data_IF_435670827672
#
_entry.id   IF_435670827672
#
_cell.length_a   1.000
_cell.length_b   1.000
_cell.length_c   1.000
_cell.angle_alpha   90.00
_cell.angle_beta   90.00
_cell.angle_gamma   90.00
#
_symmetry.space_group_name_H-M   'P 1'
#
loop_
_entity.id
_entity.type
_entity.pdbx_description
1 polymer ?
2 non-polymer ?
3 non-polymer ?
4 non-polymer ?
5 water ?
#
# COMPACT_ATOMS: atom_id res chain seq x y z
N UNK A 7 19.38 0.41 16.40
CA UNK A 7 18.69 0.98 17.60
C UNK A 7 17.31 1.56 17.27
N UNK A 8 17.04 1.76 15.98
CA UNK A 8 15.82 2.39 15.50
C UNK A 8 14.53 1.71 15.95
N UNK A 9 14.51 0.38 15.89
CA UNK A 9 13.33 -0.39 16.32
C UNK A 9 13.02 -0.18 17.80
N UNK A 10 14.01 -0.43 18.65
CA UNK A 10 13.84 -0.27 20.09
C UNK A 10 13.42 1.15 20.46
N UNK A 11 14.01 2.13 19.78
CA UNK A 11 13.78 3.53 20.09
C UNK A 11 12.44 4.06 19.58
N UNK A 12 12.08 3.69 18.35
CA UNK A 12 10.94 4.34 17.69
C UNK A 12 9.70 3.48 17.48
N UNK A 13 9.84 2.16 17.61
CA UNK A 13 8.67 1.27 17.60
C UNK A 13 7.63 1.66 18.66
N UNK A 14 8.07 1.98 19.90
CA UNK A 14 7.07 2.40 20.89
C UNK A 14 6.26 3.65 20.50
N UNK A 15 6.81 4.46 19.59
CA UNK A 15 6.19 5.72 19.20
C UNK A 15 5.29 5.56 17.97
N UNK A 16 5.79 4.85 16.97
CA UNK A 16 5.13 4.79 15.66
C UNK A 16 4.64 3.40 15.27
N UNK A 17 5.02 2.40 16.04
CA UNK A 17 4.60 1.02 15.78
C UNK A 17 3.18 0.78 16.23
N UNK A 18 2.54 -0.19 15.57
CA UNK A 18 1.19 -0.64 15.92
C UNK A 18 1.22 -2.16 16.00
N UNK A 19 0.84 -2.70 17.15
CA UNK A 19 0.84 -4.16 17.34
C UNK A 19 -0.35 -4.78 16.64
N UNK A 20 -0.17 -6.01 16.18
CA UNK A 20 -1.28 -6.76 15.60
C UNK A 20 -2.26 -7.17 16.69
N UNK A 21 -3.55 -7.02 16.40
CA UNK A 21 -4.61 -7.53 17.26
C UNK A 21 -5.82 -7.90 16.41
N UNK A 22 -6.82 -8.52 17.02
CA UNK A 22 -8.04 -8.86 16.30
C UNK A 22 -9.11 -7.78 16.48
N UNK A 23 -8.67 -6.57 16.78
CA UNK A 23 -9.54 -5.41 16.96
C UNK A 23 -9.38 -4.43 15.80
N UNK A 24 -10.50 -3.92 15.31
CA UNK A 24 -10.49 -2.92 14.24
C UNK A 24 -9.85 -1.63 14.71
N UNK A 25 -8.99 -1.07 13.86
CA UNK A 25 -8.33 0.18 14.17
C UNK A 25 -9.28 1.37 14.17
N UNK A 26 -9.11 2.24 15.15
CA UNK A 26 -9.80 3.52 15.23
C UNK A 26 -8.83 4.59 14.73
N UNK A 27 -8.96 5.01 13.47
CA UNK A 27 -8.01 5.95 12.88
C UNK A 27 -7.93 7.32 13.59
N UNK A 28 -9.10 7.94 13.91
CA UNK A 28 -9.07 9.13 14.76
C UNK A 28 -8.27 8.95 16.07
N UNK A 29 -8.44 7.82 16.74
CA UNK A 29 -7.68 7.54 17.97
C UNK A 29 -6.20 7.32 17.69
N UNK A 30 -5.90 6.59 16.61
CA UNK A 30 -4.51 6.28 16.26
C UNK A 30 -3.71 7.53 15.88
N UNK A 31 -4.31 8.37 15.05
CA UNK A 31 -3.63 9.52 14.48
C UNK A 31 -3.92 10.85 15.17
N UNK A 32 -4.90 10.85 16.08
CA UNK A 32 -5.22 12.02 16.89
C UNK A 32 -6.02 13.09 16.15
N UNK A 33 -6.66 12.70 15.05
CA UNK A 33 -7.41 13.61 14.20
C UNK A 33 -8.21 12.84 13.16
N UNK A 34 -9.10 13.56 12.45
CA UNK A 34 -9.84 13.02 11.32
C UNK A 34 -9.16 13.47 10.03
N UNK A 35 -8.55 12.54 9.31
CA UNK A 35 -7.85 12.86 8.07
C UNK A 35 -7.80 11.63 7.15
N UNK A 36 -7.59 11.86 5.83
CA UNK A 36 -7.46 10.74 4.91
C UNK A 36 -6.30 9.81 5.29
N UNK A 37 -6.52 8.50 5.15
CA UNK A 37 -5.51 7.48 5.46
C UNK A 37 -5.09 6.76 4.19
N UNK A 38 -3.77 6.70 3.97
CA UNK A 38 -3.17 5.94 2.88
C UNK A 38 -2.37 4.80 3.49
N UNK A 39 -2.54 3.61 2.91
CA UNK A 39 -1.84 2.40 3.36
C UNK A 39 -0.83 1.99 2.29
N UNK A 40 0.43 1.78 2.69
CA UNK A 40 1.40 1.13 1.81
C UNK A 40 1.71 -0.26 2.32
N UNK A 41 1.48 -1.25 1.46
CA UNK A 41 1.78 -2.64 1.76
C UNK A 41 3.16 -3.01 1.21
N UNK A 42 3.99 -3.61 2.08
CA UNK A 42 5.34 -4.03 1.69
C UNK A 42 6.23 -2.87 1.34
N UNK A 43 6.32 -1.93 2.28
CA UNK A 43 7.03 -0.67 2.04
C UNK A 43 8.56 -0.77 1.98
N UNK A 44 9.10 -1.95 2.29
CA UNK A 44 10.54 -2.17 2.24
C UNK A 44 11.25 -1.33 3.29
N UNK A 45 12.19 -0.49 2.83
CA UNK A 45 12.94 0.39 3.73
C UNK A 45 12.14 1.67 4.04
N UNK A 46 10.99 1.83 3.38
CA UNK A 46 10.07 2.92 3.68
C UNK A 46 10.35 4.28 3.08
N UNK A 47 11.24 4.33 2.08
CA UNK A 47 11.63 5.62 1.48
C UNK A 47 10.44 6.33 0.85
N UNK A 48 9.63 5.59 0.10
CA UNK A 48 8.42 6.14 -0.52
C UNK A 48 7.44 6.63 0.53
N UNK A 49 7.21 5.81 1.56
CA UNK A 49 6.24 6.11 2.59
C UNK A 49 6.62 7.38 3.38
N UNK A 50 7.90 7.49 3.74
CA UNK A 50 8.40 8.67 4.44
C UNK A 50 8.30 9.92 3.57
N UNK A 51 8.65 9.79 2.29
CA UNK A 51 8.57 10.94 1.36
C UNK A 51 7.12 11.40 1.23
N UNK A 52 6.22 10.43 1.14
CA UNK A 52 4.78 10.66 1.03
C UNK A 52 4.24 11.43 2.24
N UNK A 53 4.59 10.94 3.42
CA UNK A 53 4.13 11.51 4.68
C UNK A 53 4.72 12.91 4.89
N UNK A 54 5.98 13.08 4.51
CA UNK A 54 6.66 14.37 4.65
C UNK A 54 5.99 15.44 3.79
N UNK A 55 5.59 15.06 2.58
CA UNK A 55 5.00 15.98 1.61
C UNK A 55 3.52 16.30 1.91
N UNK A 56 2.89 15.44 2.71
CA UNK A 56 1.46 15.53 2.98
C UNK A 56 1.16 15.52 4.49
N UNK A 57 1.58 16.57 5.22
CA UNK A 57 1.39 16.57 6.67
C UNK A 57 -0.08 16.58 7.09
N UNK A 58 -0.96 16.97 6.17
CA UNK A 58 -2.41 17.03 6.41
C UNK A 58 -3.10 15.68 6.27
N UNK A 59 -2.35 14.67 5.81
CA UNK A 59 -2.88 13.32 5.65
C UNK A 59 -2.15 12.34 6.56
N UNK A 60 -2.76 11.17 6.77
CA UNK A 60 -2.18 10.14 7.61
C UNK A 60 -1.79 8.90 6.83
N UNK A 61 -0.78 8.19 7.32
CA UNK A 61 -0.17 7.09 6.58
C UNK A 61 0.11 5.89 7.46
N UNK A 62 -0.29 4.72 6.96
CA UNK A 62 0.01 3.47 7.61
C UNK A 62 0.84 2.61 6.67
N UNK A 63 1.90 2.01 7.19
CA UNK A 63 2.70 1.07 6.41
C UNK A 63 2.67 -0.30 7.04
N UNK A 64 2.70 -1.34 6.22
CA UNK A 64 2.82 -2.71 6.74
C UNK A 64 3.96 -3.42 6.01
N UNK A 65 4.87 -4.03 6.77
CA UNK A 65 6.03 -4.70 6.18
C UNK A 65 6.48 -5.83 7.10
N UNK A 66 6.53 -7.05 6.57
CA UNK A 66 6.94 -8.24 7.34
C UNK A 66 8.45 -8.28 7.63
N UNK A 67 9.21 -7.55 6.84
CA UNK A 67 10.67 -7.52 6.94
C UNK A 67 11.07 -6.52 8.03
N UNK A 68 11.42 -7.04 9.20
CA UNK A 68 11.65 -6.14 10.34
C UNK A 68 12.80 -5.11 10.18
N UNK A 69 13.91 -5.48 9.50
CA UNK A 69 14.92 -4.43 9.22
C UNK A 69 14.36 -3.27 8.38
N UNK A 70 13.43 -3.58 7.48
CA UNK A 70 12.75 -2.55 6.69
C UNK A 70 11.93 -1.63 7.58
N UNK A 71 11.17 -2.23 8.51
CA UNK A 71 10.43 -1.48 9.53
C UNK A 71 11.36 -0.56 10.32
N UNK A 72 12.51 -1.08 10.75
CA UNK A 72 13.50 -0.29 11.47
C UNK A 72 14.02 0.88 10.65
N UNK A 73 14.38 0.62 9.40
CA UNK A 73 14.87 1.68 8.50
C UNK A 73 13.80 2.76 8.27
N UNK A 74 12.56 2.33 8.08
CA UNK A 74 11.46 3.25 7.90
C UNK A 74 11.28 4.13 9.14
N UNK A 75 11.31 3.53 10.31
CA UNK A 75 11.20 4.28 11.58
C UNK A 75 12.31 5.30 11.74
N UNK A 76 13.54 4.88 11.45
CA UNK A 76 14.70 5.77 11.55
C UNK A 76 14.55 6.98 10.64
N UNK A 77 14.09 6.75 9.41
CA UNK A 77 13.89 7.82 8.44
C UNK A 77 12.73 8.74 8.83
N UNK A 78 11.63 8.15 9.29
CA UNK A 78 10.47 8.92 9.76
C UNK A 78 10.84 9.81 10.96
N UNK A 79 11.64 9.27 11.86
CA UNK A 79 12.14 10.06 12.99
C UNK A 79 13.04 11.19 12.50
N UNK A 80 13.91 10.88 11.54
CA UNK A 80 14.82 11.87 10.97
C UNK A 80 14.07 13.04 10.32
N UNK A 81 12.87 12.76 9.81
CA UNK A 81 12.05 13.80 9.18
C UNK A 81 11.04 14.43 10.15
N UNK A 82 11.03 13.93 11.39
CA UNK A 82 10.16 14.47 12.44
C UNK A 82 8.69 14.34 12.10
N UNK A 83 8.32 13.17 11.58
CA UNK A 83 6.93 12.91 11.17
C UNK A 83 6.06 12.51 12.35
N UNK A 84 4.84 13.03 12.37
CA UNK A 84 3.84 12.63 13.35
C UNK A 84 2.67 11.88 12.72
N UNK A 85 2.66 11.82 11.39
CA UNK A 85 1.52 11.29 10.62
C UNK A 85 1.77 9.93 9.99
N UNK A 86 2.69 9.17 10.59
CA UNK A 86 3.06 7.86 10.07
C UNK A 86 3.06 6.80 11.17
N UNK A 87 2.44 5.65 10.86
CA UNK A 87 2.48 4.49 11.74
C UNK A 87 2.86 3.29 10.91
N UNK A 88 3.50 2.31 11.53
CA UNK A 88 3.94 1.11 10.82
C UNK A 88 3.61 -0.15 11.59
N UNK A 89 3.46 -1.24 10.84
CA UNK A 89 3.23 -2.55 11.44
C UNK A 89 4.22 -3.54 10.86
N UNK A 90 4.56 -4.54 11.66
CA UNK A 90 5.42 -5.65 11.21
C UNK A 90 4.62 -6.93 11.31
N UNK A 91 3.86 -7.22 10.24
CA UNK A 91 2.91 -8.31 10.23
C UNK A 91 2.44 -8.55 8.81
N UNK A 92 1.92 -9.75 8.55
CA UNK A 92 1.34 -10.08 7.25
C UNK A 92 0.19 -9.13 6.95
N UNK A 93 0.32 -8.37 5.85
CA UNK A 93 -0.69 -7.36 5.50
C UNK A 93 -2.08 -7.95 5.26
N UNK A 94 -2.14 -9.17 4.74
CA UNK A 94 -3.43 -9.81 4.47
C UNK A 94 -4.22 -9.95 5.77
N UNK A 95 -3.56 -10.43 6.82
CA UNK A 95 -4.20 -10.57 8.13
C UNK A 95 -4.58 -9.21 8.74
N UNK A 96 -3.71 -8.20 8.54
CA UNK A 96 -4.02 -6.86 9.05
C UNK A 96 -5.28 -6.30 8.36
N UNK A 97 -5.35 -6.47 7.04
CA UNK A 97 -6.52 -6.05 6.28
C UNK A 97 -7.80 -6.70 6.81
N UNK A 98 -7.76 -8.03 6.98
CA UNK A 98 -8.93 -8.76 7.46
C UNK A 98 -9.38 -8.36 8.86
N UNK A 99 -8.42 -8.18 9.77
CA UNK A 99 -8.74 -8.06 11.19
C UNK A 99 -8.73 -6.64 11.74
N UNK A 100 -7.98 -5.75 11.09
CA UNK A 100 -7.71 -4.43 11.69
C UNK A 100 -8.12 -3.21 10.88
N UNK A 101 -8.32 -3.37 9.58
CA UNK A 101 -8.67 -2.24 8.73
C UNK A 101 -10.17 -2.21 8.48
N UNK A 102 -10.87 -1.15 8.92
CA UNK A 102 -12.31 -1.10 8.68
C UNK A 102 -12.68 -0.99 7.20
N UNK A 103 -13.83 -1.55 6.84
CA UNK A 103 -14.35 -1.41 5.48
C UNK A 103 -14.49 0.06 5.11
N UNK A 104 -14.27 0.36 3.83
CA UNK A 104 -14.56 1.68 3.25
C UNK A 104 -13.77 2.83 3.88
N UNK A 105 -12.62 2.54 4.48
CA UNK A 105 -11.92 3.52 5.31
C UNK A 105 -10.72 4.23 4.68
N UNK A 106 -10.16 3.65 3.61
CA UNK A 106 -8.88 4.11 3.07
C UNK A 106 -9.02 4.97 1.82
N UNK A 107 -8.17 5.99 1.74
CA UNK A 107 -8.11 6.88 0.56
C UNK A 107 -7.34 6.20 -0.57
N UNK A 108 -6.31 5.46 -0.19
CA UNK A 108 -5.43 4.84 -1.16
C UNK A 108 -4.67 3.66 -0.55
N UNK A 109 -4.43 2.66 -1.37
CA UNK A 109 -3.57 1.53 -1.01
C UNK A 109 -2.48 1.47 -2.07
N UNK A 110 -1.23 1.46 -1.62
CA UNK A 110 -0.06 1.40 -2.50
C UNK A 110 0.64 0.06 -2.34
N UNK A 111 1.01 -0.52 -3.48
CA UNK A 111 1.74 -1.79 -3.49
C UNK A 111 2.82 -1.69 -4.56
N UNK A 112 4.01 -1.28 -4.14
CA UNK A 112 5.10 -0.97 -5.05
C UNK A 112 6.15 -2.08 -5.08
N UNK A 113 6.39 -2.60 -6.28
CA UNK A 113 7.34 -3.68 -6.51
C UNK A 113 7.14 -4.88 -5.59
N UNK A 114 5.89 -5.39 -5.54
CA UNK A 114 5.68 -6.57 -4.72
C UNK A 114 6.49 -7.73 -5.27
N UNK A 115 6.84 -8.69 -4.42
CA UNK A 115 7.71 -9.81 -4.80
C UNK A 115 7.25 -10.37 -6.14
N UNK A 116 8.12 -10.31 -7.17
CA UNK A 116 7.68 -10.65 -8.53
C UNK A 116 7.55 -12.14 -8.83
N UNK A 117 8.25 -12.99 -8.07
CA UNK A 117 8.20 -14.43 -8.25
C UNK A 117 8.28 -14.83 -9.73
N UNK A 118 9.47 -14.65 -10.29
CA UNK A 118 9.68 -14.87 -11.73
C UNK A 118 9.32 -16.26 -12.22
N UNK A 119 9.61 -17.28 -11.41
CA UNK A 119 9.38 -18.68 -11.80
C UNK A 119 7.90 -19.02 -11.82
N UNK A 120 7.48 -19.70 -12.88
CA UNK A 120 6.10 -20.15 -13.00
C UNK A 120 5.69 -20.97 -11.78
N UNK A 121 6.61 -21.77 -11.25
CA UNK A 121 6.30 -22.63 -10.10
C UNK A 121 5.86 -21.81 -8.89
N UNK A 122 6.26 -20.53 -8.87
CA UNK A 122 5.96 -19.63 -7.75
C UNK A 122 4.81 -18.66 -8.02
N UNK A 123 4.11 -18.84 -9.15
CA UNK A 123 3.12 -17.83 -9.57
C UNK A 123 2.05 -17.52 -8.52
N UNK A 124 1.67 -18.54 -7.75
CA UNK A 124 0.65 -18.38 -6.71
C UNK A 124 1.12 -17.61 -5.47
N UNK A 125 2.44 -17.44 -5.34
CA UNK A 125 3.01 -16.69 -4.22
C UNK A 125 2.86 -15.18 -4.41
N UNK A 126 2.56 -14.79 -5.65
CA UNK A 126 2.37 -13.38 -5.97
C UNK A 126 1.13 -12.86 -5.23
N UNK A 127 1.29 -11.73 -4.54
CA UNK A 127 0.24 -11.23 -3.66
C UNK A 127 -1.00 -10.74 -4.43
N UNK A 128 -0.80 -10.21 -5.64
CA UNK A 128 -1.95 -9.73 -6.41
C UNK A 128 -2.67 -10.92 -7.04
N UNK A 129 -3.78 -11.30 -6.41
CA UNK A 129 -4.69 -12.34 -6.86
C UNK A 129 -6.09 -11.82 -6.59
N UNK A 130 -7.10 -12.45 -7.17
CA UNK A 130 -8.46 -11.93 -7.04
C UNK A 130 -8.91 -11.74 -5.57
N UNK A 131 -8.77 -12.78 -4.71
CA UNK A 131 -9.23 -12.57 -3.33
C UNK A 131 -8.53 -11.39 -2.63
N UNK A 132 -7.22 -11.26 -2.80
CA UNK A 132 -6.49 -10.16 -2.19
C UNK A 132 -6.97 -8.81 -2.73
N UNK A 133 -7.14 -8.73 -4.05
CA UNK A 133 -7.59 -7.49 -4.68
C UNK A 133 -9.00 -7.11 -4.22
N UNK A 134 -9.86 -8.11 -4.06
CA UNK A 134 -11.21 -7.90 -3.51
C UNK A 134 -11.14 -7.40 -2.06
N UNK A 135 -10.22 -7.98 -1.29
CA UNK A 135 -10.04 -7.58 0.10
C UNK A 135 -9.61 -6.11 0.18
N UNK A 136 -8.62 -5.75 -0.63
CA UNK A 136 -8.16 -4.36 -0.69
C UNK A 136 -9.34 -3.46 -1.06
N UNK A 137 -10.14 -3.88 -2.04
CA UNK A 137 -11.24 -3.05 -2.52
C UNK A 137 -12.20 -2.72 -1.39
N UNK A 138 -12.49 -3.72 -0.55
CA UNK A 138 -13.46 -3.57 0.52
C UNK A 138 -13.02 -2.52 1.55
N UNK A 139 -11.72 -2.23 1.57
CA UNK A 139 -11.15 -1.30 2.54
C UNK A 139 -10.98 0.13 2.00
N UNK A 140 -11.13 0.29 0.68
CA UNK A 140 -11.10 1.61 0.07
C UNK A 140 -12.44 2.29 0.17
N UNK A 141 -12.43 3.59 0.43
CA UNK A 141 -13.63 4.39 0.26
C UNK A 141 -13.97 4.42 -1.23
N UNK A 142 -15.23 4.68 -1.56
CA UNK A 142 -15.56 4.88 -2.98
C UNK A 142 -14.75 6.06 -3.48
N UNK A 143 -14.16 5.91 -4.67
CA UNK A 143 -13.28 6.94 -5.21
C UNK A 143 -11.83 6.75 -4.75
N UNK A 144 -11.62 5.90 -3.75
CA UNK A 144 -10.26 5.53 -3.31
C UNK A 144 -9.57 4.71 -4.38
N UNK A 145 -8.25 4.67 -4.33
CA UNK A 145 -7.46 4.06 -5.41
C UNK A 145 -6.52 2.96 -4.89
N UNK A 146 -6.45 1.86 -5.64
CA UNK A 146 -5.43 0.84 -5.46
C UNK A 146 -4.40 1.07 -6.55
N UNK A 147 -3.18 1.40 -6.13
CA UNK A 147 -2.07 1.71 -7.01
C UNK A 147 -0.98 0.70 -6.78
N UNK A 148 -0.64 -0.03 -7.83
CA UNK A 148 0.46 -1.00 -7.76
C UNK A 148 1.46 -0.69 -8.87
N UNK A 149 2.70 -1.11 -8.65
CA UNK A 149 3.74 -0.95 -9.66
C UNK A 149 4.66 -2.15 -9.67
N UNK A 150 5.14 -2.52 -10.87
CA UNK A 150 6.11 -3.62 -11.00
C UNK A 150 7.06 -3.37 -12.16
N UNK A 151 8.24 -3.98 -12.08
CA UNK A 151 9.21 -3.90 -13.17
C UNK A 151 9.33 -5.24 -13.91
N UNK A 152 8.33 -6.10 -13.73
CA UNK A 152 8.28 -7.40 -14.39
C UNK A 152 6.99 -7.51 -15.20
N UNK A 153 7.11 -7.44 -16.54
CA UNK A 153 5.92 -7.39 -17.40
C UNK A 153 4.94 -8.55 -17.22
N UNK A 154 5.43 -9.80 -17.08
CA UNK A 154 4.48 -10.89 -16.81
C UNK A 154 3.63 -10.64 -15.57
N UNK A 155 4.22 -10.03 -14.53
CA UNK A 155 3.45 -9.70 -13.32
C UNK A 155 2.47 -8.55 -13.63
N UNK A 156 2.94 -7.54 -14.35
CA UNK A 156 2.09 -6.43 -14.75
C UNK A 156 0.84 -6.93 -15.49
N UNK A 157 1.05 -7.86 -16.44
CA UNK A 157 -0.05 -8.43 -17.21
C UNK A 157 -1.00 -9.23 -16.33
N UNK A 158 -0.44 -9.97 -15.38
CA UNK A 158 -1.24 -10.72 -14.42
C UNK A 158 -2.07 -9.76 -13.56
N UNK A 159 -1.41 -8.72 -13.04
CA UNK A 159 -2.11 -7.70 -12.27
C UNK A 159 -3.28 -7.11 -13.05
N UNK A 160 -3.04 -6.80 -14.32
CA UNK A 160 -4.08 -6.19 -15.16
C UNK A 160 -5.25 -7.16 -15.33
N UNK A 161 -4.96 -8.43 -15.55
CA UNK A 161 -6.01 -9.44 -15.71
C UNK A 161 -6.84 -9.58 -14.44
N UNK A 162 -6.17 -9.68 -13.30
CA UNK A 162 -6.84 -9.78 -12.01
C UNK A 162 -7.78 -8.59 -11.80
N UNK A 163 -7.23 -7.39 -11.95
CA UNK A 163 -7.97 -6.17 -11.64
C UNK A 163 -9.13 -5.91 -12.59
N UNK A 164 -8.92 -6.24 -13.87
CA UNK A 164 -9.95 -6.07 -14.90
C UNK A 164 -11.14 -7.01 -14.73
N UNK A 165 -10.93 -8.10 -13.99
CA UNK A 165 -11.95 -9.12 -13.78
C UNK A 165 -12.91 -8.81 -12.62
N UNK A 166 -12.58 -7.78 -11.85
CA UNK A 166 -13.30 -7.47 -10.60
C UNK A 166 -14.28 -6.31 -10.75
N UNK A 167 -15.57 -6.62 -10.61
CA UNK A 167 -16.61 -5.59 -10.60
C UNK A 167 -16.39 -4.67 -9.40
N UNK A 168 -16.44 -3.36 -9.65
CA UNK A 168 -16.21 -2.37 -8.58
C UNK A 168 -14.85 -1.70 -8.65
N UNK A 169 -13.98 -2.20 -9.53
CA UNK A 169 -12.73 -1.52 -9.84
C UNK A 169 -12.84 -0.91 -11.22
N UNK A 170 -12.49 0.37 -11.32
CA UNK A 170 -12.47 1.07 -12.59
C UNK A 170 -11.05 1.46 -12.95
N UNK A 171 -10.58 1.03 -14.11
CA UNK A 171 -9.23 1.35 -14.54
C UNK A 171 -9.10 2.83 -14.84
N UNK A 172 -8.10 3.49 -14.25
CA UNK A 172 -7.87 4.91 -14.49
C UNK A 172 -7.02 5.15 -15.75
N UNK A 173 -6.53 4.07 -16.35
CA UNK A 173 -5.72 4.16 -17.57
C UNK A 173 -6.54 4.60 -18.76
N UNK A 174 -6.04 5.61 -19.46
CA UNK A 174 -6.71 6.10 -20.68
C UNK A 174 -6.65 5.08 -21.82
N UNK A 175 -5.72 4.14 -21.71
CA UNK A 175 -5.54 3.06 -22.69
C UNK A 175 -6.00 1.70 -22.16
N UNK A 176 -6.78 1.70 -21.08
CA UNK A 176 -7.34 0.49 -20.50
C UNK A 176 -6.29 -0.53 -20.04
N UNK A 177 -5.03 -0.03 -19.78
CA UNK A 177 -4.07 -0.93 -19.17
C UNK A 177 -3.27 -0.30 -18.03
N UNK A 178 -2.29 0.53 -18.37
CA UNK A 178 -1.32 1.09 -17.42
C UNK A 178 -1.44 2.60 -17.37
N UNK A 179 -0.94 3.20 -16.29
CA UNK A 179 -0.98 4.65 -16.11
C UNK A 179 0.43 5.21 -16.02
N UNK A 180 0.61 6.50 -16.33
CA UNK A 180 1.94 7.06 -16.07
C UNK A 180 2.23 7.11 -14.57
N UNK A 181 3.49 7.08 -14.20
CA UNK A 181 3.87 7.19 -12.80
C UNK A 181 3.35 8.51 -12.21
N UNK A 182 2.55 8.42 -11.12
CA UNK A 182 2.05 9.64 -10.48
C UNK A 182 3.05 10.19 -9.47
N UNK A 183 2.81 11.43 -9.04
CA UNK A 183 3.65 12.07 -8.03
C UNK A 183 3.77 11.26 -6.73
N UNK A 184 2.74 10.45 -6.46
CA UNK A 184 2.67 9.65 -5.24
C UNK A 184 3.57 8.40 -5.21
N UNK A 185 4.29 8.13 -6.30
CA UNK A 185 5.34 7.10 -6.29
C UNK A 185 6.70 7.62 -6.76
N UNK A 186 7.77 7.39 -5.96
CA UNK A 186 9.07 7.94 -6.36
C UNK A 186 9.71 7.12 -7.49
N UNK A 187 10.54 7.78 -8.30
CA UNK A 187 11.33 7.09 -9.30
C UNK A 187 12.28 6.13 -8.61
N UNK A 188 12.55 4.98 -9.23
CA UNK A 188 13.56 4.06 -8.73
C UNK A 188 14.92 4.54 -9.23
N UNK A 189 15.99 4.02 -8.63
CA UNK A 189 17.36 4.40 -9.00
C UNK A 189 17.66 4.11 -10.48
N UNK A 190 16.98 3.12 -11.05
CA UNK A 190 17.24 2.68 -12.42
C UNK A 190 16.16 3.10 -13.41
N UNK A 191 15.14 3.78 -12.90
CA UNK A 191 14.00 4.21 -13.71
C UNK A 191 14.36 5.45 -14.52
N UNK A 198 8.49 1.05 -23.65
CA UNK A 198 8.32 1.76 -22.38
C UNK A 198 9.64 1.96 -21.66
N UNK A 199 9.55 2.24 -20.37
CA UNK A 199 10.75 2.48 -19.57
C UNK A 199 10.97 1.40 -18.51
N UNK A 200 10.20 0.32 -18.61
CA UNK A 200 10.47 -0.89 -17.83
C UNK A 200 9.85 -0.95 -16.45
N UNK A 201 8.99 0.01 -16.15
CA UNK A 201 8.15 -0.06 -14.95
C UNK A 201 6.70 0.15 -15.38
N UNK A 202 5.81 -0.67 -14.83
CA UNK A 202 4.38 -0.58 -15.08
C UNK A 202 3.67 -0.13 -13.81
N UNK A 203 2.90 0.96 -13.93
CA UNK A 203 2.01 1.41 -12.86
C UNK A 203 0.57 1.07 -13.24
N UNK A 204 -0.17 0.53 -12.29
CA UNK A 204 -1.61 0.28 -12.48
C UNK A 204 -2.36 1.01 -11.39
N UNK A 205 -3.40 1.74 -11.77
CA UNK A 205 -4.24 2.41 -10.79
C UNK A 205 -5.70 2.16 -11.13
N UNK A 206 -6.43 1.66 -10.14
CA UNK A 206 -7.86 1.41 -10.27
C UNK A 206 -8.59 2.10 -9.13
N UNK A 207 -9.68 2.77 -9.47
CA UNK A 207 -10.54 3.47 -8.50
C UNK A 207 -11.67 2.55 -8.07
N UNK A 208 -12.07 2.61 -6.80
CA UNK A 208 -13.24 1.84 -6.36
C UNK A 208 -14.51 2.59 -6.76
N UNK A 209 -15.39 1.87 -7.46
CA UNK A 209 -16.69 2.39 -7.87
C UNK A 209 -17.78 1.43 -7.38
N UNK A 210 -19.03 1.89 -7.35
CA UNK A 210 -20.11 1.00 -6.91
C UNK A 210 -20.26 -0.20 -7.85
N UNK A 211 -20.63 -1.35 -7.29
CA UNK A 211 -20.87 -2.56 -8.07
C UNK A 211 -21.90 -2.31 -9.16
N UNK A 212 -21.64 -2.83 -10.36
CA UNK A 212 -22.56 -2.66 -11.49
C UNK A 212 -23.59 -3.77 -11.48
#
# INVERSE_FOLDING_TARGET
MGSGQEHALENYWPVMGVEFSEDMLDFPALFGREAPVTLEIGFGMGASLVAMAKDRPEQDFLGIEVHSPGVGACLASAHEEGLSNLRVMCHDAVEVLHKMIPDNSLRMVQLFFPDPWHKARHNKRRIVQVPFAELVKSKLQLGGVFHMATDWEPYAEHMLEVMSSIDGYKNLSESNDYVPRPASRPVTKFEQRGHRLGHGVWDLMFERVKLEHHHHHH
#
